data_IF_592334250620
#
_entry.id   IF_592334250620
#
_cell.length_a   1.000
_cell.length_b   1.000
_cell.length_c   1.000
_cell.angle_alpha   90.00
_cell.angle_beta   90.00
_cell.angle_gamma   90.00
#
_symmetry.space_group_name_H-M   'P 1'
#
loop_
_entity.id
_entity.type
_entity.pdbx_description
1 polymer ?
#
# COMPACT_ATOMS: atom_id res chain seq x y z
N UNK A 1 -4.12 -9.94 5.72
CA UNK A 1 -2.72 -9.79 4.91
C UNK A 1 -3.31 -8.30 4.41
N UNK A 2 -2.75 -7.51 4.62
CA UNK A 2 -2.74 -6.26 3.76
C UNK A 2 -2.26 -6.20 2.31
N UNK A 3 -2.82 -5.69 1.47
CA UNK A 3 -2.34 -5.26 0.40
C UNK A 3 -2.69 -3.68 0.24
N UNK A 4 -1.28 -3.09 -0.02
CA UNK A 4 -1.18 -1.97 -0.35
C UNK A 4 -1.25 -1.50 -1.75
N UNK A 5 -2.21 -0.74 -1.96
CA UNK A 5 -1.90 -0.33 -3.35
C UNK A 5 -1.65 1.09 -4.05
N UNK A 6 -0.47 0.91 -4.49
CA UNK A 6 -0.12 2.55 -4.84
C UNK A 6 -0.02 2.96 -6.44
N UNK A 7 -1.08 3.02 -7.55
CA UNK A 7 -0.57 2.88 -8.92
C UNK A 7 0.89 3.44 -9.67
N UNK A 8 1.02 4.50 -8.95
CA UNK A 8 2.21 5.16 -9.78
C UNK A 8 2.89 5.62 -8.59
N UNK A 9 4.33 5.34 -8.11
CA UNK A 9 5.18 6.16 -7.37
C UNK A 9 5.82 7.52 -7.39
N UNK A 10 5.59 7.79 -9.06
CA UNK A 10 5.93 8.83 -9.42
C UNK A 10 4.65 10.09 -9.27
N UNK A 11 3.74 9.52 -9.15
CA UNK A 11 2.29 10.84 -9.20
C UNK A 11 1.94 10.42 -8.08
N UNK A 12 2.35 9.60 -6.68
CA UNK A 12 2.56 9.58 -5.64
C UNK A 12 2.27 11.04 -4.89
N UNK A 13 2.06 11.74 -4.46
CA UNK A 13 1.99 13.69 -4.14
C UNK A 13 2.61 12.90 -2.49
N UNK A 14 3.82 14.11 -2.09
CA UNK A 14 3.86 13.97 -0.90
C UNK A 14 2.77 13.51 0.68
N UNK A 15 1.49 14.09 0.19
CA UNK A 15 0.27 14.11 1.41
C UNK A 15 0.08 12.85 1.03
N UNK A 16 -0.09 12.18 -0.26
CA UNK A 16 -0.49 10.44 -0.07
C UNK A 16 0.71 9.59 0.15
N UNK A 17 1.42 9.91 0.35
CA UNK A 17 2.87 9.05 0.54
C UNK A 17 3.14 9.29 2.20
N UNK A 18 2.42 10.77 2.63
CA UNK A 18 2.53 11.17 4.18
C UNK A 18 1.37 9.98 5.02
N UNK A 19 0.53 9.85 4.44
CA UNK A 19 -0.50 8.97 4.76
C UNK A 19 -0.56 7.59 4.71
N UNK A 20 0.08 6.92 4.13
CA UNK A 20 0.70 5.88 3.94
C UNK A 20 1.92 5.33 5.24
N UNK A 21 2.96 6.53 5.30
CA UNK A 21 3.91 6.03 5.52
C UNK A 21 3.69 5.45 6.87
N UNK A 22 3.20 5.95 8.04
CA UNK A 22 2.83 5.56 9.06
C UNK A 22 2.04 4.17 8.80
N UNK A 23 1.56 4.08 8.17
CA UNK A 23 0.71 2.58 8.15
C UNK A 23 1.71 1.59 7.94
N UNK A 24 2.48 1.97 6.76
CA UNK A 24 3.61 1.03 6.61
C UNK A 24 4.76 0.24 7.32
N UNK A 25 5.19 1.79 7.97
CA UNK A 25 5.83 1.48 9.63
C UNK A 25 4.82 0.62 10.71
N UNK A 26 3.90 0.76 10.87
CA UNK A 26 3.02 -0.22 11.68
C UNK A 26 2.81 -1.48 11.43
N UNK A 27 2.41 -1.64 9.78
CA UNK A 27 2.07 -3.05 9.87
C UNK A 27 3.45 -3.81 10.33
N UNK A 28 4.83 -2.90 9.26
CA UNK A 28 6.28 -3.65 9.78
C UNK A 28 6.74 -4.41 11.36
N UNK A 29 6.27 -2.80 12.31
CA UNK A 29 6.70 -2.99 13.20
C UNK A 29 5.43 -3.86 13.91
N UNK A 30 4.47 -4.43 14.07
CA UNK A 30 3.23 -5.12 13.99
C UNK A 30 4.01 -6.80 13.26
N UNK A 31 4.37 -6.83 12.71
CA UNK A 31 5.27 -7.90 11.93
C UNK A 31 3.86 -8.44 10.85
N UNK A 32 3.00 -7.43 10.81
CA UNK A 32 1.77 -8.12 9.39
C UNK A 32 2.35 -8.58 8.56
N UNK A 33 1.18 -8.69 7.97
CA UNK A 33 1.78 -9.94 6.68
C UNK A 33 1.26 -8.68 5.29
N UNK A 34 1.94 -8.04 4.53
CA UNK A 34 1.65 -6.86 4.08
C UNK A 34 2.53 -6.69 2.42
N UNK A 35 2.24 -6.04 1.47
CA UNK A 35 2.47 -6.12 0.29
C UNK A 35 2.53 -4.59 -0.01
N UNK A 36 3.09 -4.58 -1.39
CA UNK A 36 2.95 -3.60 -1.96
C UNK A 36 2.81 -3.76 -3.34
N UNK A 37 1.57 -3.26 -4.26
CA UNK A 37 1.51 -3.58 -6.16
C UNK A 37 1.99 -2.04 -6.59
N UNK A 38 2.63 -2.04 -7.58
CA UNK A 38 2.99 -1.23 -8.32
C UNK A 38 2.66 -0.90 -9.74
N UNK A 39 2.82 0.02 -10.62
CA UNK A 39 3.46 0.07 -11.71
C UNK A 39 4.77 0.43 -12.11
N UNK A 40 5.49 0.89 -10.99
CA UNK A 40 6.36 1.62 -10.84
C UNK A 40 7.51 0.61 -11.15
N UNK A 41 8.97 0.91 -11.66
CA UNK A 41 10.19 0.47 -11.80
C UNK A 41 10.41 -0.10 -10.27
N UNK A 42 11.02 -1.34 -10.27
CA UNK A 42 11.06 -2.01 -8.81
C UNK A 42 12.31 -1.10 -8.31
N UNK A 43 13.18 -0.24 -9.36
CA UNK A 43 14.07 0.24 -8.89
C UNK A 43 13.88 1.77 -8.32
N UNK A 44 12.68 2.11 -8.44
CA UNK A 44 12.27 3.48 -7.47
C UNK A 44 11.19 3.00 -6.33
N UNK A 45 11.14 2.01 -6.45
CA UNK A 45 10.35 1.40 -4.98
C UNK A 45 11.52 0.84 -4.29
N UNK A 46 12.16 0.51 -4.50
CA UNK A 46 13.56 -0.12 -3.63
C UNK A 46 14.22 0.71 -2.79
N UNK A 47 14.62 2.23 -3.82
CA UNK A 47 14.93 3.22 -3.07
C UNK A 47 14.04 3.79 -1.73
N UNK A 48 12.89 3.65 -2.10
CA UNK A 48 11.79 4.50 -1.42
C UNK A 48 11.71 2.89 0.00
N UNK A 49 11.81 1.97 -0.01
CA UNK A 49 11.74 1.02 0.93
C UNK A 49 12.96 1.30 1.88
N UNK A 50 14.38 1.76 1.36
CA UNK A 50 15.26 2.27 1.63
C UNK A 50 15.80 3.13 2.30
N UNK A 51 14.98 4.12 1.87
CA UNK A 51 14.96 5.46 2.63
C UNK A 51 13.99 5.58 3.42
N UNK A 52 12.89 4.77 3.53
CA UNK A 52 12.03 4.40 4.73
C UNK A 52 12.49 4.16 5.36
N UNK A 53 13.36 2.95 5.49
CA UNK A 53 13.81 1.93 6.31
C UNK A 53 12.75 0.85 6.67
N UNK A 54 12.18 0.26 5.24
CA UNK A 54 10.79 -0.57 6.01
C UNK A 54 11.06 -1.64 5.09
N UNK A 55 11.43 -2.76 5.32
CA UNK A 55 11.49 -3.88 4.31
C UNK A 55 9.64 -4.60 3.82
N UNK A 56 9.36 -4.38 2.47
CA UNK A 56 8.32 -5.20 2.38
C UNK A 56 8.45 -6.19 0.96
N UNK A 57 7.08 -6.66 0.65
CA UNK A 57 6.98 -7.56 -0.09
C UNK A 57 6.47 -6.51 -1.74
N UNK A 58 7.38 -6.75 -2.42
CA UNK A 58 6.77 -5.50 -3.67
C UNK A 58 5.99 -6.63 -5.30
N UNK A 59 5.07 -6.34 -5.47
CA UNK A 59 5.13 -6.87 -7.01
C UNK A 59 4.97 -5.69 -7.66
N UNK A 60 5.66 -5.85 -9.06
CA UNK A 60 4.78 -4.74 -10.08
C UNK A 60 3.85 -5.40 -11.05
N UNK A 61 2.95 -4.54 -11.25
CA UNK A 61 1.59 -4.90 -12.19
C UNK A 61 1.77 -4.13 -13.40
N UNK A 62 1.37 -4.75 -14.40
CA UNK A 62 0.73 -3.99 -15.69
C UNK A 62 -0.33 -2.57 -15.33
N UNK A 63 0.21 -1.80 -15.64
CA UNK A 63 -0.66 -0.98 -16.22
C UNK A 63 -2.25 -0.59 -15.86
N UNK A 64 -2.72 -1.01 -17.08
CA UNK A 64 -4.53 -1.14 -16.97
C UNK A 64 -4.66 -1.93 -16.25
N UNK A 65 -4.48 -3.23 -16.06
CA UNK A 65 -5.00 -4.35 -14.54
C UNK A 65 -4.78 -3.51 -13.60
N UNK A 66 -3.72 -2.69 -12.99
CA UNK A 66 -3.94 -1.72 -11.61
C UNK A 66 -4.51 -0.97 -11.72
N UNK A 67 -4.80 -0.14 -12.85
CA UNK A 67 -5.87 1.15 -12.63
C UNK A 67 -7.12 0.77 -12.85
N UNK A 68 -7.60 -0.28 -13.87
CA UNK A 68 -8.95 -1.30 -13.26
C UNK A 68 -9.27 -1.21 -11.76
N UNK A 69 -8.26 -2.26 -11.19
CA UNK A 69 -8.55 -2.39 -10.11
C UNK A 69 -8.39 -1.01 -8.63
N UNK A 70 -8.11 0.34 -9.11
CA UNK A 70 -8.10 1.26 -8.68
C UNK A 70 -8.85 2.32 -8.66
N UNK A 71 -9.74 1.74 -9.93
CA UNK A 71 -10.99 2.67 -10.54
C UNK A 71 -11.63 2.47 -9.07
N UNK A 72 -12.34 1.61 -8.58
CA UNK A 72 -12.86 0.84 -8.02
C UNK A 72 -11.92 1.44 -5.68
N UNK A 73 -11.19 1.17 -6.19
CA UNK A 73 -9.74 0.52 -4.94
C UNK A 73 -8.62 1.19 -4.28
N UNK A 74 -9.04 3.10 -4.55
CA UNK A 74 -7.61 3.56 -4.47
C UNK A 74 -7.44 3.31 -2.90
N UNK A 75 -6.00 2.86 -2.60
CA UNK A 75 -4.98 2.63 -1.38
C UNK A 75 -5.01 1.95 -0.83
N UNK A 76 -5.78 1.29 0.33
CA UNK A 76 -5.36 -0.31 0.65
C UNK A 76 -6.66 -0.87 1.04
N UNK A 77 -6.63 -2.58 0.96
CA UNK A 77 -7.24 -3.25 0.31
C UNK A 77 -6.74 -4.30 1.51
N UNK A 78 -7.49 -4.84 2.52
CA UNK A 78 -7.59 -5.64 3.84
C UNK A 78 -7.84 -7.19 3.08
N UNK A 79 -7.21 -8.03 3.37
CA UNK A 79 -7.46 -9.27 2.40
C UNK A 79 -7.43 -10.56 4.00
N UNK A 80 -8.88 -10.83 4.19
CA UNK A 80 -8.80 -11.98 5.56
C UNK A 80 -9.06 -12.97 4.67
N UNK A 81 -8.10 -14.36 4.77
CA UNK A 81 -8.36 -15.78 4.02
C UNK A 81 -8.31 -15.68 2.36
N UNK A 82 -7.74 -14.79 1.80
CA UNK A 82 -8.54 -14.46 0.11
C UNK A 82 -9.57 -13.41 -0.07
N UNK A 83 -10.59 -13.51 0.77
CA UNK A 83 -11.25 -12.38 0.92
C UNK A 83 -11.23 -10.91 1.03
N UNK A 84 -11.36 -10.07 0.25
CA UNK A 84 -11.38 -8.79 0.06
C UNK A 84 -12.55 -8.41 1.62
N UNK A 85 -12.30 -7.96 2.35
CA UNK A 85 -13.09 -7.37 3.68
C UNK A 85 -12.86 -5.80 4.02
N UNK A 86 -11.89 -5.12 3.72
CA UNK A 86 -12.28 -3.71 3.91
C UNK A 86 -11.33 -3.25 2.04
N UNK A 87 -11.68 -1.68 2.24
CA UNK A 87 -11.02 -1.59 0.99
C UNK A 87 -11.39 0.32 1.81
N UNK A 88 -10.01 0.74 1.06
CA UNK A 88 -9.95 2.09 1.78
C UNK A 88 -9.58 3.23 0.69
N UNK A 89 -10.06 4.10 0.63
CA UNK A 89 -9.88 4.97 -0.47
C UNK A 89 -8.44 6.38 -0.20
N UNK A 90 -7.85 6.41 -1.25
CA UNK A 90 -7.08 7.95 -0.94
C UNK A 90 -8.13 9.05 -0.18
N UNK A 91 -7.56 9.66 0.75
CA UNK A 91 -8.29 10.07 1.87
C UNK A 91 -8.77 9.70 2.77
N UNK A 92 -9.26 8.91 3.00
CA UNK A 92 -10.36 7.75 3.69
C UNK A 92 -9.66 6.89 4.43
N UNK A 93 -8.01 6.68 4.52
CA UNK A 93 -7.20 5.63 4.82
C UNK A 93 -7.13 6.28 6.51
N UNK A 94 -7.61 5.37 7.09
CA UNK A 94 -7.75 4.83 9.15
C UNK A 94 -6.50 5.47 9.03
N UNK A 95 -6.48 5.71 10.66
CA UNK A 95 -4.90 5.58 11.31
C UNK A 95 -4.41 4.36 11.57
N UNK A 96 -3.19 4.21 11.49
CA UNK A 96 -2.63 2.84 11.69
C UNK A 96 -2.55 2.18 12.76
N UNK A 97 -3.60 2.45 14.12
CA UNK A 97 -3.81 1.62 15.00
C UNK A 97 -5.34 1.23 14.66
N UNK A 98 -5.96 1.89 14.02
CA UNK A 98 -7.34 1.65 13.86
C UNK A 98 -7.57 0.55 12.63
N UNK A 99 -6.42 0.38 11.83
CA UNK A 99 -6.06 -0.61 10.69
C UNK A 99 -6.12 -1.89 11.18
N UNK A 100 -5.33 -2.08 12.50
CA UNK A 100 -4.44 -3.36 13.52
C UNK A 100 -5.44 -4.11 14.20
N UNK A 101 -6.54 -2.81 14.48
CA UNK A 101 -7.37 -3.34 15.82
C UNK A 101 -8.82 -4.37 15.50
N UNK A 102 -8.82 -4.99 14.09
CA UNK A 102 -9.71 -5.84 13.84
C UNK A 102 -9.37 -7.08 13.09
#
# INVERSE_FOLDING_TARGET
>A
VYMVLVTDMTKVTQESYGALLPIMQKLDSAKAKWFVVSVSDLALVKQMADAAKINFLYYNSDGDILKQIMEENTGIVVLQKGVVVKKYREGQIPSPDELISQ
#
